data_IF_895129046765
#
_entry.id   IF_895129046765
#
_cell.length_a   1.000
_cell.length_b   1.000
_cell.length_c   1.000
_cell.angle_alpha   90.00
_cell.angle_beta   90.00
_cell.angle_gamma   90.00
#
_symmetry.space_group_name_H-M   'P 1'
#
loop_
_entity.id
_entity.type
_entity.pdbx_description
1 polymer ?
#
# COMPACT_ATOMS: atom_id res chain seq x y z
N UNK A 1 -4.15 7.07 -5.00
CA UNK A 1 -3.81 5.78 -4.45
C UNK A 1 -2.63 6.49 -3.08
N UNK A 2 -1.56 7.66 -3.29
CA UNK A 2 -0.76 8.08 -2.45
C UNK A 2 -1.97 9.13 -1.44
N UNK A 3 -2.56 9.56 -1.97
CA UNK A 3 -3.51 10.54 -1.02
C UNK A 3 -3.99 9.55 -0.01
N UNK A 4 -4.79 8.41 -0.53
CA UNK A 4 -5.27 7.24 0.28
C UNK A 4 -4.54 6.66 1.14
N UNK A 5 -3.67 6.32 1.05
CA UNK A 5 -2.33 6.04 1.65
C UNK A 5 -1.89 6.87 2.93
N UNK A 6 -1.56 8.33 2.62
CA UNK A 6 -1.59 9.63 3.81
C UNK A 6 -2.53 9.53 4.51
N UNK A 7 -4.18 9.37 3.90
CA UNK A 7 -5.21 9.52 4.48
C UNK A 7 -5.56 8.51 5.76
N UNK A 8 -5.43 6.97 5.76
CA UNK A 8 -5.80 5.93 5.98
C UNK A 8 -4.68 5.15 6.99
N UNK A 9 -3.00 5.63 6.47
CA UNK A 9 -2.50 4.67 7.10
C UNK A 9 -2.15 3.37 6.65
N UNK A 10 -2.12 2.48 7.46
CA UNK A 10 -1.81 1.14 7.19
C UNK A 10 -2.78 0.71 6.12
N UNK A 11 -2.67 0.27 5.08
CA UNK A 11 -3.56 -0.49 4.08
C UNK A 11 -2.96 -1.70 3.48
N UNK A 12 -3.55 -2.38 3.43
CA UNK A 12 -3.18 -3.95 2.39
C UNK A 12 -3.65 -3.34 0.84
N UNK A 13 -2.81 -4.24 0.13
CA UNK A 13 -3.38 -4.10 -1.80
C UNK A 13 -4.85 -4.27 -1.73
N UNK A 14 -5.50 -5.04 -0.57
CA UNK A 14 -7.14 -5.07 -1.38
C UNK A 14 -7.72 -3.65 -1.00
N UNK A 15 -7.69 -3.34 0.33
CA UNK A 15 -8.08 -1.84 0.81
C UNK A 15 -8.15 -1.01 -0.15
N UNK A 16 -6.14 -0.38 -0.41
CA UNK A 16 -6.02 0.28 -1.41
C UNK A 16 -7.14 0.25 -2.93
N UNK A 17 -6.87 -0.92 -2.84
CA UNK A 17 -8.18 -1.65 -4.42
C UNK A 17 -8.99 -0.59 -4.08
N UNK A 18 -9.94 -0.81 -3.04
CA UNK A 18 -11.05 -0.88 -2.99
C UNK A 18 -11.20 0.55 -2.81
N UNK A 19 -10.46 1.66 -2.05
CA UNK A 19 -10.91 2.64 -1.88
C UNK A 19 -10.03 4.03 -3.15
N UNK A 20 -9.59 3.33 -3.92
CA UNK A 20 -8.85 3.77 -5.09
C UNK A 20 -9.83 3.49 -6.31
N UNK A 21 -10.10 2.70 -6.34
CA UNK A 21 -10.70 1.78 -7.66
C UNK A 21 -10.04 1.61 -8.77
N UNK A 22 -8.99 1.08 -8.31
CA UNK A 22 -7.63 1.28 -9.57
C UNK A 22 -7.55 -0.52 -9.53
N UNK A 23 -6.53 -0.75 -10.28
CA UNK A 23 -6.31 -2.45 -10.81
C UNK A 23 -5.41 -2.58 -9.80
N UNK A 24 -5.19 -3.88 -9.33
CA UNK A 24 -3.91 -4.82 -8.62
C UNK A 24 -2.67 -4.09 -9.11
N UNK A 25 -3.11 -4.30 -10.35
CA UNK A 25 -1.62 -4.12 -11.00
C UNK A 25 -0.85 -2.95 -11.27
N UNK A 26 -2.07 -1.82 -11.27
CA UNK A 26 -1.70 -0.18 -10.99
C UNK A 26 -1.15 -0.10 -9.33
N UNK A 27 -2.09 -0.92 -8.36
CA UNK A 27 -1.57 -0.28 -6.92
C UNK A 27 -0.16 -1.48 -6.76
N UNK A 28 0.45 -2.18 -7.56
CA UNK A 28 2.08 -2.62 -7.71
C UNK A 28 2.70 -2.10 -7.80
N UNK A 29 2.28 -1.40 -8.97
CA UNK A 29 3.53 -0.52 -9.86
C UNK A 29 3.80 0.63 -8.98
N UNK A 30 2.81 1.42 -8.63
CA UNK A 30 2.83 2.60 -7.74
C UNK A 30 3.41 1.88 -5.95
N UNK A 31 3.14 0.93 -5.35
CA UNK A 31 4.00 0.46 -4.20
C UNK A 31 5.15 0.08 -4.71
N UNK A 32 5.47 -0.40 -6.34
CA UNK A 32 6.53 -0.31 -6.54
C UNK A 32 8.04 0.89 -6.44
N UNK A 33 7.18 1.88 -6.66
CA UNK A 33 7.63 3.09 -7.27
C UNK A 33 8.31 3.92 -5.69
N UNK A 34 6.87 3.69 -5.20
CA UNK A 34 6.82 4.32 -3.64
C UNK A 34 8.14 4.07 -2.83
N UNK A 35 8.20 2.38 -2.74
CA UNK A 35 9.05 1.76 -2.19
C UNK A 35 11.00 2.59 -2.92
N UNK A 36 10.82 2.33 -3.95
CA UNK A 36 12.39 2.84 -4.88
C UNK A 36 12.50 3.98 -4.74
N UNK A 37 11.54 5.23 -4.51
CA UNK A 37 11.90 6.14 -3.95
C UNK A 37 11.57 6.53 -2.43
N UNK A 38 11.96 5.40 -1.50
CA UNK A 38 12.33 5.02 0.15
C UNK A 38 10.73 6.21 1.15
N UNK A 39 9.77 6.14 0.26
CA UNK A 39 8.55 6.86 0.62
C UNK A 39 7.43 5.66 0.96
N UNK A 40 7.86 4.44 0.99
CA UNK A 40 7.03 3.45 1.54
C UNK A 40 7.56 2.57 2.90
N UNK A 41 6.77 2.23 3.71
CA UNK A 41 6.99 1.40 5.11
C UNK A 41 5.79 0.18 4.41
N UNK A 42 6.81 -0.89 4.75
CA UNK A 42 5.83 -1.84 4.51
C UNK A 42 6.19 -3.13 5.93
N UNK A 43 4.77 -4.00 6.39
CA UNK A 43 4.97 -4.92 7.22
C UNK A 43 4.00 -6.06 6.84
N UNK A 44 4.14 -7.48 7.56
CA UNK A 44 4.21 -8.57 6.90
C UNK A 44 2.77 -8.79 8.09
N UNK A 45 0.94 -8.87 7.74
CA UNK A 45 0.34 -8.96 8.61
C UNK A 45 0.53 -10.35 10.11
N UNK A 46 0.25 -10.35 11.05
CA UNK A 46 0.42 -11.22 11.50
C UNK A 46 -0.68 -12.55 11.92
N UNK A 47 -1.39 -12.08 11.54
CA UNK A 47 -2.78 -13.29 11.15
C UNK A 47 -2.67 -14.24 9.96
N UNK A 48 -2.03 -13.30 8.77
CA UNK A 48 -1.47 -13.67 7.21
C UNK A 48 -0.25 -13.51 6.57
N UNK A 49 0.64 -13.85 7.28
CA UNK A 49 2.35 -13.38 6.72
C UNK A 49 1.99 -13.24 5.07
N UNK A 50 1.61 -13.62 4.07
CA UNK A 50 1.52 -13.59 2.75
C UNK A 50 0.46 -12.13 2.58
N UNK A 51 0.25 -11.59 3.37
CA UNK A 51 -0.40 -10.64 3.08
C UNK A 51 0.13 -9.62 4.16
N UNK A 52 0.75 -8.17 3.08
CA UNK A 52 1.32 -7.06 3.42
C UNK A 52 0.57 -5.51 3.70
N UNK A 53 0.75 -5.22 5.05
CA UNK A 53 0.42 -3.88 4.62
C UNK A 53 1.21 -2.56 4.57
N UNK A 54 1.03 -2.02 3.85
CA UNK A 54 1.35 -0.73 3.35
C UNK A 54 1.52 0.87 4.40
N UNK A 55 2.34 1.92 3.97
CA UNK A 55 2.14 3.09 4.95
C UNK A 55 2.95 4.22 4.19
N UNK A 56 2.64 5.25 3.65
CA UNK A 56 3.82 6.50 3.51
C UNK A 56 4.70 6.66 4.21
N UNK A 57 6.03 6.71 4.26
CA UNK A 57 6.89 6.99 5.20
C UNK A 57 6.44 8.87 5.67
N UNK A 58 6.58 8.78 6.78
CA UNK A 58 6.40 10.66 6.96
C UNK A 58 7.87 11.05 6.51
#
# INVERSE_FOLDING_TARGET
MLKVLMANGWMTQGEIAEETNLSRRTIKHALRILREEGFLEERRSLDDLRRKYYRVSG
#
